data_IF_394553195439
#
_entry.id   IF_394553195439
#
_cell.length_a   1.000
_cell.length_b   1.000
_cell.length_c   1.000
_cell.angle_alpha   90.00
_cell.angle_beta   90.00
_cell.angle_gamma   90.00
#
_symmetry.space_group_name_H-M   'P 1'
#
loop_
_entity.id
_entity.type
_entity.pdbx_description
1 polymer ?
#
# COMPACT_ATOMS: atom_id res chain seq x y z
N UNK A 1 -3.77 -15.55 -24.51
CA UNK A 1 -2.95 -15.25 -22.66
C UNK A 1 -4.41 -15.11 -22.34
N UNK A 2 -4.81 -15.97 -21.38
CA UNK A 2 -5.55 -15.66 -20.19
C UNK A 2 -5.67 -14.29 -18.93
N UNK A 3 -6.52 -13.72 -18.78
CA UNK A 3 -6.35 -13.17 -17.43
C UNK A 3 -6.08 -13.72 -16.25
N UNK A 4 -5.25 -13.61 -15.50
CA UNK A 4 -4.88 -14.23 -13.93
C UNK A 4 -5.86 -14.17 -13.64
N UNK A 5 -6.97 -12.90 -13.44
CA UNK A 5 -8.18 -13.05 -12.54
C UNK A 5 -9.33 -12.96 -13.16
N UNK A 6 -10.95 -13.15 -12.93
CA UNK A 6 -11.64 -13.79 -13.41
C UNK A 6 -12.75 -12.34 -13.92
N UNK A 7 -12.33 -11.49 -14.45
CA UNK A 7 -13.25 -10.07 -14.83
C UNK A 7 -14.69 -9.72 -14.33
N UNK A 8 -15.31 -11.10 -14.70
CA UNK A 8 -16.61 -10.94 -14.16
C UNK A 8 -16.64 -11.15 -12.47
N UNK A 9 -16.11 -12.11 -11.93
CA UNK A 9 -15.69 -12.63 -10.57
C UNK A 9 -15.21 -11.24 -9.91
N UNK A 10 -14.27 -10.09 -10.49
CA UNK A 10 -13.75 -9.22 -9.66
C UNK A 10 -14.59 -7.39 -10.01
N UNK A 11 -15.45 -7.68 -10.74
CA UNK A 11 -16.58 -6.97 -11.27
C UNK A 11 -17.89 -7.17 -10.14
N UNK A 12 -17.98 -8.43 -10.20
CA UNK A 12 -18.64 -8.59 -8.83
C UNK A 12 -18.32 -8.00 -7.09
N UNK A 13 -17.15 -7.36 -7.29
CA UNK A 13 -16.43 -7.43 -5.39
C UNK A 13 -16.94 -6.20 -5.87
N UNK A 14 -17.19 -5.30 -6.20
CA UNK A 14 -17.98 -3.83 -6.42
C UNK A 14 -19.13 -3.63 -5.28
N UNK A 15 -18.74 -3.68 -4.06
CA UNK A 15 -19.70 -3.55 -3.36
C UNK A 15 -20.01 -2.51 -2.21
N UNK A 16 -18.42 -1.95 -2.15
CA UNK A 16 -18.77 -0.65 -1.03
C UNK A 16 -19.10 0.65 -2.03
N UNK A 17 -19.95 1.44 -1.06
CA UNK A 17 -20.37 2.64 -1.70
C UNK A 17 -19.76 3.87 -1.10
N UNK A 18 -18.83 3.53 0.17
CA UNK A 18 -18.38 5.13 0.33
C UNK A 18 -16.68 4.70 0.67
N UNK A 19 -15.94 5.68 0.01
CA UNK A 19 -14.29 5.63 0.70
C UNK A 19 -14.01 5.41 2.15
N UNK A 20 -13.13 4.65 2.86
CA UNK A 20 -12.75 5.08 4.29
C UNK A 20 -11.29 5.94 4.19
N UNK A 21 -11.74 7.12 4.84
CA UNK A 21 -10.74 8.20 4.45
C UNK A 21 -9.57 8.00 5.71
N UNK A 22 -9.97 7.55 6.55
CA UNK A 22 -8.60 7.26 8.07
C UNK A 22 -9.09 6.48 8.61
N UNK A 23 -8.37 5.55 9.97
CA UNK A 23 -8.45 4.96 10.53
C UNK A 23 -9.29 5.50 11.70
N UNK A 24 -10.70 4.88 12.02
CA UNK A 24 -11.54 5.71 13.46
C UNK A 24 -11.09 4.74 14.65
N UNK A 25 -10.81 3.27 14.65
CA UNK A 25 -10.47 2.61 15.62
C UNK A 25 -9.13 2.03 15.76
N UNK A 26 -8.80 1.78 17.18
CA UNK A 26 -7.10 1.15 16.74
C UNK A 26 -7.03 -0.31 16.66
N UNK A 27 -8.62 -0.70 16.75
CA UNK A 27 -8.29 -1.82 16.12
C UNK A 27 -8.56 -2.66 14.65
N UNK A 28 -8.52 -1.49 14.14
CA UNK A 28 -8.74 -1.38 12.89
C UNK A 28 -7.40 -2.03 11.68
N UNK A 29 -7.62 -2.91 10.72
CA UNK A 29 -6.23 -3.19 10.13
C UNK A 29 -6.29 -2.54 8.82
N UNK A 30 -5.25 -1.99 8.50
CA UNK A 30 -5.08 -1.26 7.51
C UNK A 30 -3.67 -1.58 6.79
N UNK A 31 -3.74 -1.76 5.95
CA UNK A 31 -2.41 -2.08 4.71
C UNK A 31 -2.46 -0.36 3.47
N UNK A 32 -1.48 -0.58 3.38
CA UNK A 32 -0.80 0.25 1.83
C UNK A 32 -0.29 -0.40 1.02
N UNK A 33 -0.97 -0.32 -0.35
CA UNK A 33 0.08 -0.38 -1.31
C UNK A 33 0.47 0.60 -2.22
N UNK A 34 1.91 0.64 -2.39
CA UNK A 34 2.08 2.02 -3.31
C UNK A 34 2.63 1.35 -4.56
N UNK A 35 1.88 2.12 -5.40
CA UNK A 35 2.13 1.68 -7.63
C UNK A 35 3.29 2.91 -7.53
N UNK A 36 4.49 3.15 -8.19
CA UNK A 36 5.55 4.12 -8.14
C UNK A 36 4.86 4.26 -10.15
N UNK A 37 5.12 5.28 -10.51
CA UNK A 37 4.92 5.56 -11.92
C UNK A 37 6.38 5.09 -12.70
N UNK A 38 6.21 4.35 -13.47
CA UNK A 38 7.56 3.75 -14.63
C UNK A 38 8.22 5.01 -14.92
N UNK A 39 7.81 6.34 -15.14
CA UNK A 39 8.27 7.00 -16.17
C UNK A 39 8.12 8.66 -15.55
N UNK A 40 8.68 9.44 -15.16
CA UNK A 40 8.62 10.96 -14.92
C UNK A 40 7.92 11.44 -16.58
N UNK A 41 7.72 11.13 -17.44
CA UNK A 41 8.03 11.85 -18.57
C UNK A 41 6.52 11.84 -19.24
N UNK A 42 6.07 11.06 -18.93
CA UNK A 42 4.35 10.99 -19.48
C UNK A 42 3.36 11.31 -18.88
N UNK A 43 2.08 12.30 -19.35
CA UNK A 43 0.78 12.65 -18.81
C UNK A 43 0.51 11.81 -17.77
N UNK A 44 0.19 10.59 -18.28
CA UNK A 44 -0.60 9.32 -17.98
C UNK A 44 -0.43 8.46 -16.59
N UNK A 45 1.12 8.65 -16.43
CA UNK A 45 1.51 7.94 -15.32
C UNK A 45 1.95 8.06 -14.17
N UNK A 46 1.27 8.07 -12.92
CA UNK A 46 0.51 8.16 -11.83
C UNK A 46 0.91 7.48 -11.11
N UNK A 47 1.62 7.62 -9.54
CA UNK A 47 1.47 7.24 -9.02
C UNK A 47 0.63 7.24 -7.77
N UNK A 48 0.03 5.71 -7.27
CA UNK A 48 -0.85 5.35 -6.56
C UNK A 48 -0.71 4.88 -5.12
N UNK A 49 -1.48 5.03 -4.02
CA UNK A 49 -1.82 4.16 -2.80
C UNK A 49 -3.21 3.65 -3.04
N UNK A 50 -3.02 2.22 -2.78
CA UNK A 50 -3.94 1.25 -2.63
C UNK A 50 -4.26 1.18 -1.31
N UNK A 51 -5.31 1.80 -0.26
CA UNK A 51 -5.73 1.16 1.33
C UNK A 51 -6.57 0.01 1.28
N UNK A 52 -5.89 -1.05 1.80
CA UNK A 52 -7.01 -1.95 1.83
C UNK A 52 -7.50 -2.02 3.67
N UNK A 53 -8.37 -2.29 3.35
CA UNK A 53 -8.84 -2.49 5.27
C UNK A 53 -9.02 -4.53 5.06
N UNK A 54 -8.69 -5.01 6.26
CA UNK A 54 -8.75 -6.55 6.79
C UNK A 54 -9.71 -6.28 8.01
N UNK A 55 -11.02 -7.46 7.78
CA UNK A 55 -11.93 -7.70 8.49
C UNK A 55 -11.47 -9.23 9.00
N UNK A 56 -11.62 -8.96 10.27
CA UNK A 56 -11.22 -10.57 10.71
C UNK A 56 -12.79 -11.06 11.22
N UNK A 57 -12.67 -12.41 12.05
CA UNK A 57 -13.51 -13.04 12.56
C UNK A 57 -12.68 -12.04 14.00
N UNK A 58 -14.20 -12.35 14.95
CA UNK A 58 -13.75 -11.93 16.36
C UNK A 58 -13.07 -12.38 17.21
N UNK A 59 -12.43 -13.25 17.32
CA UNK A 59 -11.27 -14.39 17.77
C UNK A 59 -9.59 -13.68 16.82
N UNK A 60 -10.04 -12.86 15.80
CA UNK A 60 -9.09 -12.25 14.80
C UNK A 60 -8.22 -14.11 14.10
N UNK A 61 -8.67 -15.10 14.25
CA UNK A 61 -8.32 -16.08 13.60
C UNK A 61 -8.51 -16.24 11.87
N UNK A 62 -9.47 -15.60 11.19
CA UNK A 62 -9.32 -15.86 10.29
C UNK A 62 -10.18 -14.71 9.05
N UNK A 63 -9.95 -14.51 7.83
CA UNK A 63 -10.18 -12.86 7.48
C UNK A 63 -11.37 -13.49 6.62
N UNK A 64 -12.80 -12.40 7.41
CA UNK A 64 -13.55 -12.06 6.78
C UNK A 64 -13.91 -11.46 5.44
N UNK A 65 -12.92 -10.09 5.03
CA UNK A 65 -13.06 -9.67 4.07
C UNK A 65 -11.54 -9.01 4.15
N UNK A 66 -11.05 -8.56 2.62
CA UNK A 66 -10.24 -7.56 2.65
C UNK A 66 -10.77 -6.38 1.58
N UNK A 67 -11.44 -5.18 1.90
CA UNK A 67 -11.55 -4.04 1.55
C UNK A 67 -10.80 -3.41 0.74
N UNK A 68 -10.63 -3.23 -0.82
CA UNK A 68 -10.05 -1.75 -1.23
C UNK A 68 -10.62 -0.74 -0.72
N UNK A 69 -10.50 0.30 0.36
CA UNK A 69 -11.44 1.14 0.51
C UNK A 69 -11.16 2.65 0.65
N UNK A 70 -9.79 2.46 0.13
CA UNK A 70 -9.50 3.60 -0.82
C UNK A 70 -8.32 3.66 -2.20
N UNK A 71 -8.18 4.60 -3.33
CA UNK A 71 -7.46 4.79 -3.81
C UNK A 71 -6.73 5.98 -3.59
N UNK A 72 -5.04 6.71 -3.85
CA UNK A 72 -5.45 7.77 -3.40
C UNK A 72 -4.03 8.07 -5.05
N UNK A 73 -3.95 9.13 -5.46
CA UNK A 73 -3.30 9.45 -6.22
C UNK A 73 -2.15 10.37 -5.77
N UNK A 74 -1.13 9.87 -5.97
CA UNK A 74 0.20 10.80 -5.80
C UNK A 74 0.72 11.33 -7.40
N UNK A 75 0.61 13.31 -6.92
CA UNK A 75 0.73 13.81 -8.17
C UNK A 75 2.39 13.68 -8.47
N UNK A 76 3.05 13.18 -9.72
CA UNK A 76 3.95 12.66 -10.33
C UNK A 76 5.11 13.90 -10.82
N UNK A 77 4.39 15.00 -10.45
CA UNK A 77 5.45 16.41 -10.32
C UNK A 77 6.53 16.28 -8.91
N UNK A 78 5.85 15.83 -7.99
CA UNK A 78 7.11 15.57 -6.47
C UNK A 78 8.33 14.44 -6.66
N UNK A 79 8.93 15.00 -5.91
CA UNK A 79 10.25 13.99 -5.84
C UNK A 79 9.90 13.04 -5.06
N UNK A 80 11.14 12.00 -5.42
CA UNK A 80 10.78 10.86 -3.98
C UNK A 80 10.37 11.45 -2.93
N UNK A 81 11.71 12.46 -1.86
CA UNK A 81 11.28 12.81 -0.49
C UNK A 81 10.10 13.40 -0.78
N UNK A 82 9.01 14.30 -1.28
CA UNK A 82 8.11 14.52 -1.25
C UNK A 82 7.19 13.22 -1.51
N UNK A 83 7.10 12.24 -1.97
CA UNK A 83 6.30 11.12 -1.75
C UNK A 83 6.65 10.77 -0.89
N UNK A 84 7.56 10.50 -0.23
CA UNK A 84 8.01 9.39 1.18
C UNK A 84 6.82 10.55 2.20
N UNK A 85 7.31 11.53 2.24
CA UNK A 85 6.46 12.30 3.27
C UNK A 85 4.79 11.85 2.87
N UNK A 86 4.39 12.15 2.08
CA UNK A 86 2.86 12.08 1.39
C UNK A 86 2.43 10.21 2.13
N UNK A 87 2.77 9.35 1.75
CA UNK A 87 3.15 8.05 2.40
C UNK A 87 3.02 8.22 4.02
N UNK A 88 4.21 8.58 4.21
CA UNK A 88 4.49 8.53 5.74
C UNK A 88 3.33 9.32 6.35
N UNK A 89 2.66 10.25 5.63
CA UNK A 89 1.14 10.74 6.13
C UNK A 89 0.08 9.81 6.41
N UNK A 90 0.16 8.85 5.51
CA UNK A 90 -1.07 8.12 4.79
C UNK A 90 -0.92 7.57 5.74
N UNK A 91 0.30 6.54 6.12
CA UNK A 91 0.46 5.56 7.21
C UNK A 91 -0.27 5.85 8.26
N UNK A 92 0.26 6.85 8.84
CA UNK A 92 0.00 7.54 10.20
C UNK A 92 -2.11 8.03 10.11
N UNK A 93 -2.45 8.37 9.46
CA UNK A 93 -3.89 8.64 9.09
C UNK A 93 -4.67 7.18 9.47
N UNK A 94 -4.36 6.09 8.91
CA UNK A 94 -4.86 4.85 8.57
C UNK A 94 -4.39 4.03 9.79
N UNK A 95 -3.11 4.43 10.67
CA UNK A 95 -2.86 3.73 11.28
C UNK A 95 -2.33 2.08 10.95
N UNK A 96 -1.53 2.14 9.68
CA UNK A 96 -1.21 1.04 8.59
C UNK A 96 0.10 0.41 9.64
N UNK A 97 -0.82 -1.12 9.25
CA UNK A 97 0.00 -2.20 9.81
C UNK A 97 1.32 -2.29 8.92
N UNK A 98 1.32 -2.40 7.91
CA UNK A 98 2.23 -2.58 6.57
C UNK A 98 2.09 -1.79 5.24
N UNK A 99 3.03 -0.88 5.12
CA UNK A 99 3.35 -0.41 3.45
C UNK A 99 3.81 -1.24 2.72
N UNK A 100 3.19 -1.61 1.36
CA UNK A 100 4.05 -2.71 0.54
C UNK A 100 4.79 -1.80 -0.76
N UNK A 101 5.97 -1.83 -1.44
CA UNK A 101 6.31 -1.04 -2.24
C UNK A 101 6.94 -1.91 -3.22
N UNK A 102 6.94 -1.67 -4.63
CA UNK A 102 7.71 -2.80 -5.63
C UNK A 102 8.73 -1.91 -5.70
N UNK A 103 9.46 -2.15 -5.04
CA UNK A 103 11.48 -2.03 -5.41
C UNK A 103 12.03 -2.03 -6.70
N UNK A 104 11.21 -1.92 -7.65
CA UNK A 104 12.34 -2.43 -8.63
C UNK A 104 12.08 -1.17 -9.88
N UNK A 105 13.31 -1.08 -10.10
CA UNK A 105 13.27 0.72 -10.88
C UNK A 105 13.35 1.73 -10.21
N UNK A 106 12.59 2.62 -10.80
CA UNK A 106 12.36 3.98 -9.36
C UNK A 106 11.79 3.65 -8.36
N UNK A 107 10.75 2.43 -7.94
CA UNK A 107 10.21 2.31 -6.73
C UNK A 107 11.73 1.76 -5.41
N UNK A 108 12.83 1.49 -6.25
CA UNK A 108 14.06 1.47 -5.27
C UNK A 108 14.64 3.29 -4.53
N UNK A 109 14.61 4.27 -5.68
CA UNK A 109 14.43 5.65 -5.08
C UNK A 109 13.66 5.90 -4.14
N UNK A 110 12.30 5.77 -4.16
CA UNK A 110 11.22 5.86 -3.48
C UNK A 110 11.54 5.28 -1.75
N UNK A 111 11.88 3.72 -2.18
CA UNK A 111 12.57 3.19 -0.70
C UNK A 111 13.70 3.81 -0.16
N UNK A 112 14.46 4.20 -0.53
CA UNK A 112 16.10 4.56 0.15
C UNK A 112 15.39 5.83 0.46
N UNK A 113 14.20 6.62 0.42
CA UNK A 113 13.44 8.01 0.60
C UNK A 113 12.96 7.26 1.73
N UNK A 114 12.13 6.22 1.92
CA UNK A 114 11.36 6.17 3.02
C UNK A 114 11.96 5.46 4.16
N UNK A 115 13.59 4.55 4.19
CA UNK A 115 14.05 4.52 5.00
C UNK A 115 14.95 5.44 5.92
N UNK A 116 14.58 6.59 5.32
CA UNK A 116 15.06 8.03 5.93
C UNK A 116 14.51 8.56 7.25
N UNK A 117 14.56 9.53 7.57
CA UNK A 117 14.30 10.04 8.29
C UNK A 117 12.92 11.11 7.70
N UNK A 118 11.74 11.41 7.97
CA UNK A 118 11.36 12.48 7.34
C UNK A 118 11.01 13.47 8.17
N UNK A 119 10.31 14.79 8.03
CA UNK A 119 9.74 16.13 8.07
C UNK A 119 8.37 16.34 7.22
N UNK A 120 7.19 16.52 7.81
CA UNK A 120 6.37 17.03 7.71
C UNK A 120 7.00 18.73 6.69
N UNK A 121 6.31 19.16 5.71
CA UNK A 121 6.70 20.04 5.02
C UNK A 121 5.96 21.24 5.70
N UNK A 122 5.02 21.22 6.36
CA UNK A 122 3.96 22.14 6.88
C UNK A 122 4.30 22.36 8.64
N UNK A 123 4.29 21.03 9.03
CA UNK A 123 4.00 20.97 10.66
C UNK A 123 5.52 21.05 11.08
N UNK A 124 6.63 20.63 10.54
CA UNK A 124 8.12 20.32 10.56
C UNK A 124 8.29 19.55 11.72
N UNK A 125 6.97 18.80 11.98
CA UNK A 125 7.10 17.36 12.77
C UNK A 125 7.75 16.10 11.82
N UNK A 126 8.50 15.60 12.83
CA UNK A 126 9.01 14.25 12.25
C UNK A 126 8.04 13.01 12.15
N UNK A 127 8.21 12.64 10.70
CA UNK A 127 7.53 11.55 10.29
C UNK A 127 7.97 9.98 10.64
N UNK A 128 9.17 9.82 11.26
CA UNK A 128 9.78 8.99 11.47
C UNK A 128 10.77 8.45 10.59
N UNK A 129 11.55 7.33 10.46
CA UNK A 129 12.20 6.55 9.61
C UNK A 129 11.87 5.39 9.81
N UNK A 130 11.70 4.34 8.16
CA UNK A 130 11.25 3.29 8.51
C UNK A 130 12.35 2.11 8.01
N UNK A 131 12.10 0.99 8.60
CA UNK A 131 12.92 -0.49 8.48
C UNK A 131 11.79 -1.11 7.35
N UNK A 132 12.55 -1.95 6.37
CA UNK A 132 12.19 -3.57 6.04
C UNK A 132 11.80 -4.59 6.73
N UNK A 133 10.47 -5.01 6.65
CA UNK A 133 10.00 -6.24 7.11
C UNK A 133 10.79 -7.26 6.79
N UNK A 134 11.24 -7.65 5.28
CA UNK A 134 11.51 -8.59 4.38
C UNK A 134 12.93 -8.68 3.41
N UNK A 135 13.74 -7.59 4.00
CA UNK A 135 15.04 -7.32 2.73
C UNK A 135 15.91 -6.91 4.40
N UNK A 136 17.03 -8.29 4.33
CA UNK A 136 18.22 -8.10 5.40
C UNK A 136 19.45 -7.62 4.97
N UNK A 137 19.11 -7.14 3.42
CA UNK A 137 20.17 -6.56 3.04
C UNK A 137 20.40 -4.77 2.61
N UNK A 138 19.28 -4.19 3.35
CA UNK A 138 19.14 -2.66 3.27
C UNK A 138 20.14 -2.12 3.81
N UNK A 139 19.99 -1.05 3.56
CA UNK A 139 21.00 -0.26 4.39
C UNK A 139 20.99 -0.19 5.91
N UNK A 140 22.35 0.25 6.51
CA UNK A 140 21.89 -0.01 8.47
C UNK A 140 20.76 1.41 8.48
N UNK A 141 20.19 1.04 9.22
CA UNK A 141 19.12 2.35 9.58
C UNK A 141 18.67 2.29 11.33
N UNK A 142 18.51 3.42 11.59
CA UNK A 142 18.44 3.60 13.26
C UNK A 142 17.62 2.71 13.78
N UNK A 143 18.04 2.47 14.81
CA UNK A 143 17.42 1.23 15.80
C UNK A 143 16.07 1.91 15.98
N UNK A 144 15.49 2.99 15.94
CA UNK A 144 14.57 3.66 16.43
C UNK A 144 13.75 3.50 15.25
N UNK A 145 14.03 3.26 13.85
CA UNK A 145 13.26 2.75 12.90
C UNK A 145 12.27 1.52 13.06
N UNK A 146 11.21 2.17 12.30
CA UNK A 146 9.81 1.51 12.23
C UNK A 146 9.71 0.14 11.05
N UNK A 147 10.28 -1.31 11.77
CA UNK A 147 9.71 -2.03 10.90
C UNK A 147 8.02 -1.86 10.27
N UNK A 148 8.17 -1.51 8.91
CA UNK A 148 6.94 -1.68 8.39
C UNK A 148 6.79 -1.65 6.88
N UNK A 149 7.99 -1.42 6.37
CA UNK A 149 7.98 -1.38 4.80
C UNK A 149 8.74 -2.98 4.13
N UNK A 150 7.71 -3.11 3.11
CA UNK A 150 7.33 -4.77 2.46
C UNK A 150 8.15 -3.99 1.31
N UNK A 151 8.90 -4.62 0.91
CA UNK A 151 9.92 -4.20 -0.78
C UNK A 151 9.42 -5.73 -1.12
N UNK A 152 8.71 -5.04 -2.52
CA UNK A 152 8.33 -6.14 -3.20
C UNK A 152 9.35 -6.55 -4.53
N UNK A 153 10.64 -6.76 -4.05
CA UNK A 153 11.75 -7.41 -5.00
C UNK A 153 11.92 -8.35 -5.70
N UNK A 154 11.26 -9.46 -4.98
CA UNK A 154 11.31 -10.68 -5.25
C UNK A 154 10.40 -10.96 -6.12
N UNK A 155 10.72 -11.96 -7.17
CA UNK A 155 9.55 -12.40 -8.27
C UNK A 155 8.83 -13.96 -7.41
N UNK A 156 9.55 -14.07 -6.81
CA UNK A 156 8.73 -15.03 -6.05
C UNK A 156 8.13 -14.71 -4.53
N UNK A 157 8.41 -13.21 -3.90
CA UNK A 157 7.23 -12.58 -3.10
C UNK A 157 5.99 -12.34 -4.19
N UNK A 158 6.14 -11.86 -5.42
CA UNK A 158 5.55 -10.97 -6.16
C UNK A 158 4.32 -12.21 -6.58
N UNK A 159 4.82 -13.41 -7.42
CA UNK A 159 4.18 -15.00 -7.28
C UNK A 159 3.12 -14.72 -5.84
N UNK A 160 3.78 -14.98 -5.53
CA UNK A 160 3.29 -15.65 -3.67
C UNK A 160 1.56 -14.66 -3.94
N UNK A 161 2.08 -13.56 -3.76
CA UNK A 161 0.85 -12.52 -3.51
C UNK A 161 -0.19 -12.24 -4.67
N UNK A 162 -0.16 -12.77 -5.54
CA UNK A 162 -0.60 -12.66 -6.83
C UNK A 162 -1.54 -13.89 -6.83
N UNK A 163 -1.06 -15.12 -6.60
CA UNK A 163 -1.92 -16.29 -5.88
C UNK A 163 -2.65 -16.14 -4.62
N UNK A 164 -2.19 -15.45 -3.68
CA UNK A 164 -2.90 -14.78 -2.77
C UNK A 164 -4.13 -14.25 -2.80
N UNK A 165 -3.77 -13.09 -3.83
CA UNK A 165 -4.90 -12.47 -4.68
C UNK A 165 -5.83 -12.87 -5.27
N UNK A 166 -5.85 -13.85 -6.00
CA UNK A 166 -6.41 -14.68 -6.67
C UNK A 166 -7.74 -15.35 -5.70
N UNK A 167 -6.99 -16.21 -4.70
CA UNK A 167 -7.58 -16.73 -3.95
C UNK A 167 -8.69 -16.32 -3.51
N UNK A 168 -8.49 -14.92 -2.79
CA UNK A 168 -9.33 -13.92 -2.12
C UNK A 168 -10.77 -13.39 -2.84
N UNK A 169 -10.02 -13.10 -4.55
CA UNK A 169 -11.61 -12.69 -5.36
C UNK A 169 -12.23 -13.92 -5.55
N UNK A 170 -11.82 -14.83 -5.58
CA UNK A 170 -12.05 -16.27 -6.29
C UNK A 170 -12.89 -17.11 -4.74
N UNK A 171 -12.74 -16.49 -3.77
CA UNK A 171 -13.73 -17.11 -2.38
C UNK A 171 -14.85 -15.79 -2.26
N UNK A 172 -14.69 -14.83 -2.48
CA UNK A 172 -15.79 -13.24 -2.92
C UNK A 172 -15.23 -12.84 -1.58
N UNK A 173 -14.08 -12.80 -1.22
CA UNK A 173 -13.66 -12.41 0.69
C UNK A 173 -13.45 -10.80 -0.42
N UNK A 174 -13.23 -10.39 -1.66
CA UNK A 174 -12.81 -9.37 -1.62
C UNK A 174 -13.34 -8.62 -2.16
N UNK A 175 -13.35 -7.11 -1.48
CA UNK A 175 -14.13 -5.58 -2.05
C UNK A 175 -13.94 -4.73 -2.46
N UNK A 176 -14.40 -3.90 -3.42
CA UNK A 176 -14.19 -2.33 -3.53
C UNK A 176 -15.00 -1.49 -4.11
N UNK A 177 -14.88 -0.56 -3.91
CA UNK A 177 -15.51 1.06 -4.67
C UNK A 177 -16.78 0.17 -5.70
N UNK A 178 -17.75 0.78 -5.23
CA UNK A 178 -18.82 0.82 -6.56
C UNK A 178 -17.75 1.98 -7.72
N UNK A 179 -18.04 1.80 -8.95
CA UNK A 179 -18.02 3.01 -9.92
C UNK A 179 -18.99 3.94 -9.65
N UNK A 180 -18.81 5.23 -9.95
CA UNK A 180 -19.39 6.31 -10.10
C UNK A 180 -20.13 6.21 -11.30
N UNK A 181 -21.71 6.26 -11.11
CA UNK A 181 -22.36 6.72 -12.41
C UNK A 181 -22.37 7.67 -12.85
#
# INVERSE_FOLDING_TARGET
SGALVNINKLMNCRSLTKPILSSTNKDDEFYLGVDVARSQNTSNNQSFISVIKVNRTKDKSKIVSMDLVNLINIPNILNFTAQACTIKKYKKMYNAKAVVVDGNGLGAGLIDELLKESFDPVTKESLGCWDTINDDNEPEVPDIAEKILYNLKAQSAQSKIVTNFIDVVDSGKFRMLEAKK
#
